data_IF_155291491701
#
_entry.id   IF_155291491701
#
_cell.length_a   1.000
_cell.length_b   1.000
_cell.length_c   1.000
_cell.angle_alpha   90.00
_cell.angle_beta   90.00
_cell.angle_gamma   90.00
#
_symmetry.space_group_name_H-M   'P 1'
#
loop_
_entity.id
_entity.type
_entity.pdbx_description
1 polymer ?
#
# COMPACT_ATOMS: atom_id res chain seq x y z
N UNK A 1 16.34 19.28 -10.60
CA UNK A 1 14.89 19.87 -10.52
C UNK A 1 14.52 18.26 -10.41
N UNK A 2 14.47 17.45 -9.37
CA UNK A 2 13.45 16.45 -9.58
C UNK A 2 12.57 16.28 -8.30
N UNK A 3 12.52 17.68 -7.59
CA UNK A 3 12.30 17.72 -5.86
C UNK A 3 10.48 18.65 -6.06
N UNK A 4 10.11 19.10 -7.49
CA UNK A 4 8.89 19.94 -7.41
C UNK A 4 7.65 19.18 -8.23
N UNK A 5 7.74 18.39 -7.97
CA UNK A 5 6.33 17.10 -8.23
C UNK A 5 5.92 16.41 -6.79
N UNK A 6 7.02 15.80 -6.20
CA UNK A 6 6.84 14.93 -4.55
C UNK A 6 6.05 15.86 -3.78
N UNK A 7 7.00 17.19 -3.80
CA UNK A 7 6.51 18.24 -3.20
C UNK A 7 5.32 19.02 -3.39
N UNK A 8 5.05 19.23 -4.29
CA UNK A 8 3.01 19.52 -4.91
C UNK A 8 2.33 18.17 -4.71
N UNK A 9 2.47 16.84 -4.62
CA UNK A 9 1.77 16.05 -3.87
C UNK A 9 1.66 16.05 -3.12
N UNK A 10 2.64 16.06 -1.96
CA UNK A 10 2.37 16.11 -0.57
C UNK A 10 1.95 17.33 0.25
N UNK A 11 1.44 18.04 -1.00
CA UNK A 11 1.29 19.61 -0.63
C UNK A 11 -0.81 19.38 -0.86
N UNK A 12 -0.99 18.32 -1.36
CA UNK A 12 -2.33 18.19 -1.70
C UNK A 12 -3.17 17.21 -0.72
N UNK A 13 -4.47 17.80 -0.31
CA UNK A 13 -5.00 16.74 0.54
C UNK A 13 -5.47 15.72 0.04
N UNK A 14 -5.61 16.12 -1.20
CA UNK A 14 -6.30 14.67 -1.89
C UNK A 14 -5.09 13.07 -1.83
N UNK A 15 -3.50 13.38 -1.66
CA UNK A 15 -3.11 12.40 -1.37
C UNK A 15 -3.14 12.24 0.17
N UNK A 16 -3.73 12.76 1.01
CA UNK A 16 -3.91 11.95 2.76
C UNK A 16 -5.10 11.18 2.38
N UNK A 17 -6.14 12.14 2.06
CA UNK A 17 -7.32 11.27 2.07
C UNK A 17 -7.02 10.03 1.62
N UNK A 18 -7.35 10.32 0.20
CA UNK A 18 -6.70 8.88 -0.81
C UNK A 18 -5.74 7.78 0.36
N UNK A 19 -4.99 7.80 1.08
CA UNK A 19 -4.06 6.96 1.86
C UNK A 19 -4.94 6.53 3.01
N UNK A 20 -5.45 7.39 3.77
CA UNK A 20 -6.46 6.69 4.86
C UNK A 20 -7.43 6.19 3.91
N UNK A 21 -8.41 6.58 3.30
CA UNK A 21 -9.51 5.71 2.52
C UNK A 21 -8.46 4.93 2.01
N UNK A 22 -7.45 4.40 1.65
CA UNK A 22 -7.35 3.05 1.19
C UNK A 22 -6.51 2.14 2.78
N UNK A 23 -6.08 2.60 3.52
CA UNK A 23 -6.37 1.89 5.11
C UNK A 23 -7.27 1.59 5.19
N UNK A 24 -8.93 2.49 5.31
CA UNK A 24 -10.11 2.00 5.57
C UNK A 24 -10.81 0.86 4.56
N UNK A 25 -10.33 1.10 3.60
CA UNK A 25 -11.16 0.16 2.56
C UNK A 25 -10.53 -1.43 3.15
N UNK A 26 -8.99 -0.99 3.14
CA UNK A 26 -8.68 -2.68 3.16
C UNK A 26 -8.47 -3.13 4.49
N UNK A 27 -9.02 -2.48 5.93
CA UNK A 27 -9.33 -2.47 7.22
C UNK A 27 -10.86 -3.39 7.10
N UNK A 28 -12.07 -2.98 6.07
CA UNK A 28 -13.44 -3.17 5.85
C UNK A 28 -13.04 -4.65 5.09
N UNK A 29 -12.20 -4.62 4.29
CA UNK A 29 -11.90 -6.03 3.23
C UNK A 29 -11.69 -7.30 4.15
N UNK A 30 -10.54 -6.84 4.96
CA UNK A 30 -9.91 -7.90 5.65
C UNK A 30 -10.90 -8.13 6.70
N UNK A 31 -11.32 -7.76 7.39
CA UNK A 31 -13.10 -7.98 8.16
C UNK A 31 -13.93 -8.45 7.52
N UNK A 32 -14.71 -8.29 6.24
CA UNK A 32 -15.23 -9.13 6.17
C UNK A 32 -14.74 -10.55 5.62
N UNK A 33 -13.37 -11.03 4.89
CA UNK A 33 -13.04 -11.63 4.65
C UNK A 33 -12.63 -12.78 5.61
N UNK A 34 -11.99 -12.44 6.96
CA UNK A 34 -11.94 -13.00 7.99
C UNK A 34 -12.89 -13.26 8.72
N UNK A 35 -14.21 -12.34 8.48
CA UNK A 35 -15.33 -13.28 8.89
C UNK A 35 -16.44 -14.21 7.88
N UNK A 36 -15.82 -13.75 7.29
CA UNK A 36 -16.94 -14.51 6.04
C UNK A 36 -18.04 -14.14 5.47
N UNK A 37 -18.11 -12.77 6.05
CA UNK A 37 -19.48 -12.11 5.67
C UNK A 37 -19.34 -11.53 4.51
N UNK A 38 -20.57 -11.85 4.11
CA UNK A 38 -21.64 -11.48 2.88
C UNK A 38 -21.66 -9.70 3.17
N UNK A 39 -21.69 -9.00 1.62
CA UNK A 39 -21.92 -7.53 1.93
C UNK A 39 -23.46 -7.52 2.42
N UNK A 40 -24.34 -7.73 2.78
CA UNK A 40 -25.14 -7.23 3.37
C UNK A 40 -25.18 -7.17 4.80
N UNK A 41 -24.81 -8.62 5.80
CA UNK A 41 -24.00 -8.70 7.17
C UNK A 41 -22.97 -7.51 7.65
N UNK A 42 -21.76 -7.56 6.31
CA UNK A 42 -20.80 -6.02 6.42
C UNK A 42 -21.54 -4.96 6.78
N UNK A 43 -22.69 -5.05 5.93
CA UNK A 43 -23.73 -3.58 6.10
C UNK A 43 -24.01 -3.27 6.96
N UNK A 44 -24.94 -4.17 7.54
CA UNK A 44 -25.85 -4.36 8.63
C UNK A 44 -24.61 -3.99 10.75
N UNK A 45 -23.49 -4.57 10.36
CA UNK A 45 -22.17 -4.70 11.51
C UNK A 45 -21.85 -3.06 11.02
N UNK A 46 -21.47 -2.64 10.07
CA UNK A 46 -20.82 -1.45 9.65
C UNK A 46 -21.75 -0.19 10.05
N UNK A 47 -23.22 -0.14 9.68
CA UNK A 47 -24.48 0.20 10.15
C UNK A 47 -24.81 1.34 9.29
N UNK A 48 -24.01 0.79 7.83
CA UNK A 48 -24.27 1.74 6.41
C UNK A 48 -25.10 0.81 5.79
N UNK A 49 -25.47 1.40 4.98
CA UNK A 49 -26.09 1.15 3.71
C UNK A 49 -25.30 -0.10 2.81
N UNK A 50 -26.20 -1.38 2.33
CA UNK A 50 -25.71 -2.23 1.57
C UNK A 50 -25.05 -1.32 0.10
N UNK A 51 -25.80 -0.22 -0.08
CA UNK A 51 -25.69 0.62 -1.40
C UNK A 51 -24.37 0.79 -1.26
N UNK A 52 -23.48 1.61 -0.18
CA UNK A 52 -22.77 2.26 0.34
C UNK A 52 -21.56 1.23 0.71
N UNK A 53 -21.84 0.17 1.11
CA UNK A 53 -20.53 -1.30 0.93
C UNK A 53 -20.33 -1.66 0.05
N UNK A 54 -21.42 -2.04 -1.29
CA UNK A 54 -21.08 -1.99 -2.78
C UNK A 54 -20.28 -1.30 -3.62
N UNK A 55 -20.52 0.01 -3.20
CA UNK A 55 -19.35 1.23 -4.02
C UNK A 55 -17.92 1.34 -2.92
N UNK A 56 -18.06 1.09 -2.00
CA UNK A 56 -16.81 1.13 -1.76
C UNK A 56 -16.05 -0.35 -1.82
N UNK A 57 -16.78 -1.47 -1.75
CA UNK A 57 -15.91 -2.57 -2.60
C UNK A 57 -16.03 -2.71 -3.85
N UNK A 58 -16.47 -1.90 -4.70
CA UNK A 58 -16.69 -2.04 -6.37
C UNK A 58 -15.60 -1.11 -7.01
N UNK A 59 -16.30 0.22 -6.17
CA UNK A 59 -15.08 1.45 -7.09
C UNK A 59 -14.52 2.16 -6.10
N UNK A 60 -13.92 1.40 -4.88
CA UNK A 60 -13.46 2.12 -3.92
C UNK A 60 -13.72 3.19 -3.16
N UNK A 61 -14.94 3.58 -3.54
CA UNK A 61 -15.71 5.15 -2.99
C UNK A 61 -15.78 4.88 -1.58
N UNK A 62 -14.95 5.37 -0.99
CA UNK A 62 -14.84 6.20 0.59
C UNK A 62 -14.90 8.06 0.46
N UNK A 63 -16.19 8.69 1.25
CA UNK A 63 -15.84 9.58 1.55
C UNK A 63 -16.73 10.24 2.66
N UNK A 64 -16.43 9.41 3.53
CA UNK A 64 -16.97 9.86 5.02
C UNK A 64 -15.92 11.17 5.81
N UNK A 65 -16.97 11.27 6.53
CA UNK A 65 -16.24 12.25 7.83
C UNK A 65 -15.55 11.51 8.62
N UNK A 66 -14.40 12.48 9.13
CA UNK A 66 -13.70 11.47 10.31
C UNK A 66 -14.30 10.63 11.11
N UNK A 67 -15.10 11.42 11.64
CA UNK A 67 -16.61 10.66 12.92
C UNK A 67 -16.54 9.29 12.16
N UNK A 68 -17.20 9.10 11.44
CA UNK A 68 -17.88 7.47 10.60
C UNK A 68 -16.33 6.97 10.38
N UNK A 69 -15.20 7.79 10.00
CA UNK A 69 -14.26 6.63 9.70
C UNK A 69 -13.93 5.74 11.24
N UNK A 70 -13.40 6.62 12.04
CA UNK A 70 -13.43 6.17 13.58
C UNK A 70 -14.16 4.80 13.76
N UNK A 71 -15.61 5.24 14.13
CA UNK A 71 -16.53 4.94 14.24
C UNK A 71 -16.45 3.44 13.05
N UNK A 72 -16.24 3.85 12.05
CA UNK A 72 -16.02 2.12 10.67
C UNK A 72 -14.56 0.99 11.39
N UNK A 73 -13.57 1.69 11.60
CA UNK A 73 -12.41 1.84 12.21
C UNK A 73 -12.31 0.37 13.73
N UNK A 74 -12.94 1.10 14.70
CA UNK A 74 -13.35 0.15 15.44
C UNK A 74 -14.40 -0.61 15.48
N UNK A 75 -15.32 -0.74 14.04
CA UNK A 75 -16.50 -1.70 14.40
C UNK A 75 -15.50 -3.18 13.25
N UNK A 76 -14.16 -2.53 12.90
CA UNK A 76 -13.52 -3.73 12.16
C UNK A 76 -12.44 -4.24 12.86
N UNK A 77 -12.17 -3.75 14.30
CA UNK A 77 -11.14 -4.33 15.29
C UNK A 77 -9.49 -3.61 15.05
N UNK A 78 -10.06 -2.08 14.75
CA UNK A 78 -9.20 -1.50 14.00
C UNK A 78 -8.87 -0.22 15.34
N UNK A 79 -7.97 0.23 15.55
CA UNK A 79 -7.40 1.53 16.15
C UNK A 79 -7.03 2.30 15.18
N UNK A 80 -8.05 3.39 14.55
CA UNK A 80 -7.28 4.69 13.46
C UNK A 80 -6.21 5.49 14.56
N UNK A 81 -4.72 5.25 14.33
CA UNK A 81 -3.91 5.99 15.23
C UNK A 81 -3.28 7.22 14.07
N UNK A 82 -3.33 8.18 14.43
CA UNK A 82 -3.08 9.52 13.84
C UNK A 82 -1.83 10.07 14.43
N UNK A 83 -0.84 10.55 13.79
CA UNK A 83 0.36 11.21 14.16
C UNK A 83 0.69 12.82 13.49
N UNK A 84 0.93 13.66 13.90
CA UNK A 84 1.32 15.06 12.89
C UNK A 84 2.82 15.53 13.59
N UNK A 85 3.49 15.40 12.30
CA UNK A 85 4.49 15.43 12.42
C UNK A 85 5.24 16.31 11.65
N UNK A 86 6.30 17.49 11.97
CA UNK A 86 6.75 18.11 10.81
C UNK A 86 7.33 18.41 9.37
N UNK A 87 6.42 18.82 8.60
CA UNK A 87 7.31 18.40 6.83
C UNK A 87 8.61 18.29 6.61
N UNK A 88 9.45 18.77 7.52
CA UNK A 88 10.81 17.98 7.47
C UNK A 88 11.37 17.19 8.23
N UNK A 89 10.47 16.81 9.45
CA UNK A 89 10.49 15.35 10.01
C UNK A 89 10.19 14.04 9.17
N UNK A 90 9.05 14.43 8.44
CA UNK A 90 8.52 13.38 7.88
C UNK A 90 9.61 13.01 6.07
N UNK A 91 9.97 13.93 5.84
CA UNK A 91 11.01 13.80 3.99
C UNK A 91 12.43 13.42 5.23
N UNK A 92 12.27 13.87 6.08
CA UNK A 92 13.62 12.69 7.19
C UNK A 92 13.65 11.04 6.56
N UNK A 93 12.12 10.79 7.76
CA UNK A 93 11.89 9.89 8.33
C UNK A 93 11.88 8.70 6.89
N UNK A 94 10.92 9.16 5.82
CA UNK A 94 11.24 8.44 4.62
C UNK A 94 12.78 8.32 4.06
N UNK A 95 13.58 9.23 3.35
CA UNK A 95 14.60 8.96 3.64
C UNK A 95 15.45 7.84 4.12
N UNK A 96 15.49 7.88 5.55
CA UNK A 96 16.00 6.66 6.17
C UNK A 96 15.57 5.25 5.56
N UNK A 97 14.01 5.69 5.50
CA UNK A 97 13.46 3.93 5.22
C UNK A 97 14.18 3.55 3.95
N UNK A 98 14.23 4.50 2.94
CA UNK A 98 14.96 4.67 1.33
C UNK A 98 16.06 3.94 1.52
N UNK A 99 17.23 4.76 2.65
CA UNK A 99 18.22 3.96 2.76
C UNK A 99 18.04 2.92 3.09
N UNK A 100 17.39 2.78 4.02
CA UNK A 100 17.59 1.82 5.12
C UNK A 100 17.22 0.06 3.98
N UNK A 101 16.20 0.18 3.14
CA UNK A 101 15.43 -0.29 2.22
C UNK A 101 16.50 -0.76 1.30
N UNK A 102 17.23 -0.09 0.47
CA UNK A 102 18.66 0.02 -0.65
C UNK A 102 19.48 -1.02 0.77
N UNK A 103 20.44 -0.69 1.78
CA UNK A 103 21.20 -1.40 1.94
C UNK A 103 20.82 -3.14 2.44
N UNK A 104 19.42 -3.38 3.36
CA UNK A 104 18.95 -4.39 3.48
C UNK A 104 19.15 -5.10 1.94
N UNK A 105 18.59 -4.74 0.85
CA UNK A 105 18.80 -5.07 -0.59
C UNK A 105 20.41 -5.47 -0.81
N UNK A 106 21.13 -5.02 -0.51
CA UNK A 106 22.45 -5.46 -0.71
C UNK A 106 23.43 -5.75 -0.20
N UNK A 107 22.90 -6.34 1.32
CA UNK A 107 23.28 -7.53 2.23
C UNK A 107 22.67 -8.62 1.54
N UNK A 108 21.55 -8.37 1.15
CA UNK A 108 20.83 -10.09 0.83
C UNK A 108 21.28 -10.19 -0.69
N UNK A 109 21.71 -9.52 -1.67
CA UNK A 109 22.42 -9.77 -2.72
C UNK A 109 23.73 -10.24 -2.49
N UNK A 110 24.53 -9.94 -1.91
CA UNK A 110 25.58 -10.74 -0.77
C UNK A 110 25.42 -12.12 -0.88
N UNK A 111 24.83 -12.21 0.36
CA UNK A 111 24.63 -13.48 0.61
C UNK A 111 24.38 -14.15 -0.13
N UNK A 112 23.26 -14.23 -1.17
CA UNK A 112 22.84 -15.00 -2.40
C UNK A 112 23.99 -15.33 -2.72
N UNK A 113 25.18 -14.36 -3.26
CA UNK A 113 26.10 -14.59 -3.96
C UNK A 113 26.88 -15.30 -3.51
N UNK A 114 26.95 -15.39 -1.95
CA UNK A 114 28.38 -16.24 -1.34
C UNK A 114 27.81 -18.12 -1.14
N UNK A 115 26.37 -17.98 -1.28
CA UNK A 115 25.97 -19.04 -0.94
C UNK A 115 26.15 -19.79 -2.66
N UNK A 116 25.61 -19.22 -3.66
CA UNK A 116 25.75 -19.80 -5.38
C UNK A 116 27.98 -20.28 -5.37
N UNK A 117 28.48 -19.88 -4.64
CA UNK A 117 29.78 -19.87 -4.99
C UNK A 117 30.23 -21.14 -4.17
N UNK A 118 29.31 -21.42 -3.11
CA UNK A 118 29.55 -23.03 -2.20
C UNK A 118 28.61 -23.66 -3.15
N UNK A 119 27.95 -24.04 -3.93
CA UNK A 119 27.47 -24.92 -4.46
C UNK A 119 28.60 -25.98 -4.97
N UNK A 120 29.40 -27.11 -4.64
CA UNK A 120 30.28 -27.90 -5.08
C UNK A 120 29.84 -28.53 -6.78
N UNK A 121 31.22 -28.54 -7.43
CA UNK A 121 30.96 -29.07 -8.83
C UNK A 121 29.77 -29.99 -9.30
N UNK A 122 28.47 -29.83 -9.31
CA UNK A 122 27.81 -31.07 -10.04
C UNK A 122 26.51 -30.36 -9.95
N UNK A 123 25.52 -28.59 -10.34
CA UNK A 123 24.61 -28.51 -10.70
C UNK A 123 24.53 -27.76 -12.36
N UNK A 124 23.34 -28.04 -12.97
CA UNK A 124 23.48 -27.71 -14.03
C UNK A 124 22.46 -26.44 -13.87
N UNK A 125 23.53 -25.15 -14.03
CA UNK A 125 23.00 -23.34 -13.77
C UNK A 125 22.18 -23.17 -15.33
N UNK A 126 20.80 -23.23 -14.55
CA UNK A 126 19.69 -22.17 -15.36
C UNK A 126 20.10 -20.92 -15.65
N UNK A 127 20.07 -20.37 -16.62
CA UNK A 127 19.83 -19.33 -17.07
C UNK A 127 18.22 -18.69 -16.89
N UNK A 128 17.66 -18.02 -16.03
CA UNK A 128 16.51 -16.85 -16.27
C UNK A 128 17.19 -16.38 -17.17
N UNK A 129 15.74 -16.21 -18.12
CA UNK A 129 16.19 -15.09 -19.02
C UNK A 129 15.39 -13.72 -18.36
N UNK A 130 16.17 -12.63 -17.99
CA UNK A 130 15.05 -11.62 -17.44
C UNK A 130 14.34 -11.05 -18.72
N UNK A 131 13.21 -10.99 -18.59
CA UNK A 131 12.37 -10.40 -19.68
C UNK A 131 12.66 -8.34 -19.12
N UNK A 132 12.84 -8.08 -20.36
CA UNK A 132 12.73 -6.31 -20.22
C UNK A 132 12.87 -6.47 -21.27
N UNK A 133 11.42 -6.42 -22.36
CA UNK A 133 11.69 -5.23 -23.08
C UNK A 133 10.14 -4.35 -22.82
N UNK A 134 10.57 -3.13 -23.03
CA UNK A 134 9.66 -2.16 -22.49
C UNK A 134 9.76 -2.00 -24.09
N UNK A 135 8.57 -2.14 -25.19
CA UNK A 135 7.98 -1.41 -26.31
C UNK A 135 6.51 -1.18 -26.22
N UNK A 136 6.21 -0.44 -25.80
CA UNK A 136 5.10 0.65 -26.04
C UNK A 136 5.31 1.78 -26.14
N UNK A 137 4.93 1.83 -28.14
CA UNK A 137 4.77 3.39 -28.50
C UNK A 137 3.20 3.77 -28.27
N UNK A 138 3.05 4.77 -27.72
CA UNK A 138 1.95 5.55 -27.31
C UNK A 138 1.74 6.00 -28.55
N UNK A 139 0.32 5.46 -29.32
CA UNK A 139 -0.19 6.04 -30.36
C UNK A 139 -1.06 7.58 -29.82
N UNK A 140 -0.36 8.56 -30.43
CA UNK A 140 -1.50 9.34 -30.22
C UNK A 140 -2.61 9.42 -31.77
N UNK A 141 -4.06 9.80 -30.98
CA UNK A 141 -5.05 9.47 -31.61
C UNK A 141 -5.57 11.32 -31.26
#
# INVERSE_FOLDING_TARGET
MKNNIREKILNQPSYWIEGINGHLYDAIFNYMERNSLNRTKLAEHLGISKGRVSQILNDGEINFSIEKIIEIALKVDMFPVFEFVSKQKFLQDEQKIADNLIALNFNANIFSNIVETNRGKKAKVIKLKSYNENNYQIAFN
#
